data_IF_794696495460
#
_entry.id   IF_794696495460
#
_cell.length_a   1.000
_cell.length_b   1.000
_cell.length_c   1.000
_cell.angle_alpha   90.00
_cell.angle_beta   90.00
_cell.angle_gamma   90.00
#
_symmetry.space_group_name_H-M   'P 1'
#
loop_
_entity.id
_entity.type
_entity.pdbx_description
1 polymer ?
#
# COMPACT_ATOMS: atom_id res chain seq x y z
N UNK A 1 -26.17 -45.22 -6.62
CA UNK A 1 -25.11 -45.21 -6.25
C UNK A 1 -24.76 -43.61 -6.23
N UNK A 2 -24.84 -42.72 -5.76
CA UNK A 2 -24.55 -41.11 -5.76
C UNK A 2 -23.13 -40.95 -5.44
N UNK A 3 -22.81 -40.64 -6.44
CA UNK A 3 -21.47 -40.20 -7.20
C UNK A 3 -21.39 -38.60 -6.80
N UNK A 4 -20.89 -38.65 -5.03
CA UNK A 4 -20.35 -37.36 -4.72
C UNK A 4 -18.98 -36.72 -5.44
N UNK A 5 -19.13 -35.63 -6.45
CA UNK A 5 -18.32 -35.19 -6.70
C UNK A 5 -17.50 -33.92 -5.52
N UNK A 6 -16.42 -34.39 -5.37
CA UNK A 6 -15.65 -33.41 -4.26
C UNK A 6 -15.12 -32.46 -5.41
N UNK A 7 -15.53 -30.91 -5.07
CA UNK A 7 -14.80 -29.98 -5.97
C UNK A 7 -14.08 -29.60 -4.87
N UNK A 8 -12.16 -29.44 -5.57
CA UNK A 8 -11.44 -29.29 -4.26
C UNK A 8 -11.29 -27.72 -4.50
N UNK A 9 -11.35 -27.09 -3.25
CA UNK A 9 -11.61 -26.11 -3.20
C UNK A 9 -9.76 -25.50 -3.33
N UNK A 10 -10.50 -24.90 -4.75
CA UNK A 10 -9.41 -24.25 -5.19
C UNK A 10 -8.96 -22.53 -4.57
N UNK A 11 -8.59 -22.77 -3.51
CA UNK A 11 -7.80 -21.44 -2.59
C UNK A 11 -7.14 -20.93 -3.50
N UNK A 12 -7.63 -20.41 -4.65
CA UNK A 12 -6.48 -19.12 -5.86
C UNK A 12 -6.10 -18.36 -4.24
N UNK A 13 -5.02 -17.99 -3.82
CA UNK A 13 -4.27 -17.28 -3.62
C UNK A 13 -3.52 -16.91 -4.64
N UNK A 14 -4.67 -15.63 -5.16
CA UNK A 14 -4.49 -14.77 -6.46
C UNK A 14 -3.22 -13.98 -5.78
N UNK A 15 -2.07 -14.20 -6.45
CA UNK A 15 -0.82 -13.32 -5.63
C UNK A 15 -1.13 -12.29 -6.33
N UNK A 16 -1.47 -11.20 -6.39
CA UNK A 16 -1.25 -9.40 -6.55
C UNK A 16 -0.07 -9.50 -6.95
N UNK A 17 0.20 -8.53 -8.14
CA UNK A 17 1.33 -7.83 -8.75
C UNK A 17 2.21 -7.47 -7.53
N UNK A 18 1.53 -6.21 -7.41
CA UNK A 18 1.60 -5.68 -5.76
C UNK A 18 2.55 -6.59 -4.84
N UNK A 19 1.99 -7.43 -4.57
CA UNK A 19 2.56 -8.57 -3.49
C UNK A 19 3.42 -9.20 -3.86
N UNK A 20 4.14 -9.58 -5.05
CA UNK A 20 5.05 -10.03 -5.71
C UNK A 20 6.13 -8.84 -5.45
N UNK A 21 5.96 -7.64 -6.30
CA UNK A 21 7.12 -6.92 -5.66
C UNK A 21 7.01 -6.20 -4.56
N UNK A 22 6.87 -6.49 -3.59
CA UNK A 22 6.78 -6.23 -2.18
C UNK A 22 7.54 -7.40 -1.15
N UNK A 23 6.93 -8.39 -1.88
CA UNK A 23 8.05 -9.76 -1.48
C UNK A 23 9.63 -9.49 -2.10
N UNK A 24 9.88 -9.43 -3.01
CA UNK A 24 10.92 -9.34 -3.87
C UNK A 24 11.81 -8.08 -2.82
N UNK A 25 11.29 -7.08 -2.64
CA UNK A 25 12.21 -5.75 -2.21
C UNK A 25 12.28 -6.26 -0.31
N UNK A 26 11.19 -6.89 -0.30
CA UNK A 26 11.31 -7.30 1.60
C UNK A 26 12.69 -7.59 1.72
N UNK A 27 13.01 -8.39 1.00
CA UNK A 27 14.50 -9.46 1.80
C UNK A 27 15.96 -8.62 0.91
N UNK A 28 15.42 -7.88 -0.17
CA UNK A 28 16.41 -7.13 -0.60
C UNK A 28 17.49 -6.55 -0.15
N UNK A 29 18.79 -6.57 -0.53
CA UNK A 29 19.85 -5.38 0.25
C UNK A 29 19.54 -4.31 -0.44
N UNK A 30 20.01 -3.34 0.76
CA UNK A 30 19.58 -1.85 -0.37
C UNK A 30 18.03 -1.24 0.40
N UNK A 31 17.32 -2.18 0.76
CA UNK A 31 16.27 -1.43 0.61
C UNK A 31 15.66 -1.49 2.49
N UNK A 32 14.87 -0.95 2.79
CA UNK A 32 14.08 -0.88 4.00
C UNK A 32 12.78 -1.50 3.65
N UNK A 33 12.41 -2.38 4.93
CA UNK A 33 11.13 -2.84 4.12
C UNK A 33 10.12 -2.69 5.54
N UNK A 34 9.09 -2.29 5.69
CA UNK A 34 8.20 -2.32 6.95
C UNK A 34 6.23 -2.63 6.12
N UNK A 35 6.46 -3.74 6.94
CA UNK A 35 5.25 -4.37 6.86
C UNK A 35 4.17 -4.04 8.16
N UNK A 36 2.93 -4.00 8.07
CA UNK A 36 1.83 -3.68 9.32
C UNK A 36 1.19 -3.97 8.80
N UNK A 37 0.40 -4.87 9.64
CA UNK A 37 -0.59 -5.78 9.63
C UNK A 37 -1.94 -5.40 10.85
N UNK A 38 -2.89 -5.66 10.45
CA UNK A 38 -4.24 -5.10 11.29
C UNK A 38 -3.85 -5.16 12.55
N UNK A 39 -3.58 -5.90 13.47
CA UNK A 39 -3.31 -5.78 15.02
C UNK A 39 -2.35 -4.90 15.13
N UNK A 40 -0.93 -4.13 14.34
CA UNK A 40 -0.26 -3.28 14.89
C UNK A 40 -1.23 -2.01 14.38
N UNK A 41 -2.27 -1.86 13.02
CA UNK A 41 -3.04 -0.67 13.25
C UNK A 41 -4.15 -0.70 14.31
N UNK A 42 -4.97 -1.54 14.74
CA UNK A 42 -5.61 -2.07 15.47
C UNK A 42 -4.68 -1.09 17.24
N UNK A 43 -3.62 -1.33 17.66
CA UNK A 43 -2.82 -0.70 18.64
C UNK A 43 -2.62 0.30 18.08
N UNK A 44 -1.98 1.35 16.90
CA UNK A 44 -2.03 2.46 16.52
C UNK A 44 -3.37 3.27 16.59
N UNK A 45 -3.93 2.73 15.94
CA UNK A 45 -5.59 3.44 16.60
C UNK A 45 -5.92 3.56 17.87
N UNK A 46 -6.01 2.59 18.67
CA UNK A 46 -6.27 2.54 20.09
C UNK A 46 -4.79 4.14 20.83
N UNK A 47 -3.84 4.15 20.33
CA UNK A 47 -2.76 5.32 20.93
C UNK A 47 -3.26 6.24 19.89
N UNK A 48 -3.63 6.52 19.15
CA UNK A 48 -3.98 7.47 18.43
C UNK A 48 -5.28 8.17 19.49
N UNK A 49 -6.39 7.26 19.81
CA UNK A 49 -7.55 7.78 20.21
C UNK A 49 -7.02 8.13 21.74
N UNK A 50 -5.83 7.65 22.63
CA UNK A 50 -5.71 7.98 23.57
C UNK A 50 -5.09 9.42 23.52
N UNK A 51 -4.59 9.45 22.69
CA UNK A 51 -3.84 10.75 22.27
C UNK A 51 -4.29 11.59 21.80
N UNK A 52 -5.74 11.68 21.91
CA UNK A 52 -6.98 12.70 21.62
C UNK A 52 -7.01 12.68 19.73
N UNK A 53 -6.10 12.24 18.93
CA UNK A 53 -6.59 12.06 17.41
C UNK A 53 -7.51 11.33 17.32
N UNK A 54 -8.49 11.14 17.50
CA UNK A 54 -9.86 10.44 16.66
C UNK A 54 -9.80 10.17 15.57
N UNK A 55 -9.29 11.35 14.49
CA UNK A 55 -9.14 11.14 13.30
C UNK A 55 -8.75 10.09 12.66
N UNK A 56 -7.25 10.15 13.29
CA UNK A 56 -6.48 8.99 12.57
C UNK A 56 -6.58 7.34 13.30
N UNK A 57 -7.19 7.58 14.52
CA UNK A 57 -7.88 6.66 14.96
C UNK A 57 -8.76 5.86 14.19
N UNK A 58 -9.91 6.67 14.16
CA UNK A 58 -10.89 5.76 12.89
C UNK A 58 -9.84 5.34 11.59
N UNK A 59 -8.94 6.05 10.86
CA UNK A 59 -8.78 5.78 9.79
C UNK A 59 -7.92 4.85 9.91
N UNK A 60 -7.05 4.55 11.15
CA UNK A 60 -6.13 3.28 11.02
C UNK A 60 -6.90 1.96 11.63
N UNK A 61 -8.66 2.25 12.24
CA UNK A 61 -9.04 0.79 12.66
C UNK A 61 -9.56 0.23 11.35
N UNK A 62 -9.99 0.85 10.08
CA UNK A 62 -10.29 0.69 8.64
C UNK A 62 -9.28 0.17 8.05
N UNK A 63 -7.63 -0.01 8.00
CA UNK A 63 -7.09 -0.24 7.71
C UNK A 63 -6.20 -1.55 8.03
N UNK A 64 -6.26 -2.79 7.10
CA UNK A 64 -6.02 -3.96 7.13
C UNK A 64 -4.35 -4.34 6.91
N UNK A 65 -3.70 -3.31 6.53
CA UNK A 65 -2.34 -3.63 5.95
C UNK A 65 -1.64 -1.87 5.57
N UNK A 66 -0.59 -1.61 6.13
CA UNK A 66 0.91 -0.90 5.63
C UNK A 66 1.53 -1.69 4.57
N UNK A 67 2.17 -1.37 3.90
CA UNK A 67 3.82 -1.88 3.45
C UNK A 67 4.63 -0.99 3.06
N UNK A 68 5.61 -0.64 3.25
CA UNK A 68 6.96 0.41 2.80
C UNK A 68 8.18 0.05 2.20
N UNK A 69 8.33 0.12 1.21
CA UNK A 69 9.56 -0.50 0.54
C UNK A 69 10.05 0.79 0.20
N UNK A 70 11.29 1.20 1.05
CA UNK A 70 12.10 2.68 0.91
C UNK A 70 13.60 2.00 0.48
N UNK A 71 14.10 2.78 -0.30
CA UNK A 71 15.88 2.90 -0.92
C UNK A 71 16.39 3.59 -0.11
N UNK A 72 17.07 2.51 0.62
CA UNK A 72 18.12 3.16 1.57
C UNK A 72 19.40 4.44 1.31
N UNK A 73 19.65 3.98 -0.21
CA UNK A 73 20.90 5.43 -1.50
C UNK A 73 20.57 4.59 -2.59
N UNK A 74 21.16 5.22 -3.29
CA UNK A 74 21.40 4.66 -4.87
C UNK A 74 20.64 5.23 -5.66
N UNK A 75 20.40 4.68 -7.02
CA UNK A 75 19.52 4.82 -7.99
C UNK A 75 18.50 3.85 -8.08
N UNK A 76 16.80 4.72 -7.89
CA UNK A 76 15.93 4.28 -7.63
C UNK A 76 14.93 3.83 -8.62
N UNK A 77 15.82 3.83 -9.76
CA UNK A 77 14.99 3.81 -11.19
C UNK A 77 14.34 2.61 -11.50
N UNK A 78 15.48 1.34 -10.96
CA UNK A 78 14.28 0.18 -10.86
C UNK A 78 13.37 -0.25 -10.30
N UNK A 79 13.62 0.41 -8.36
CA UNK A 79 12.20 0.45 -7.71
C UNK A 79 11.04 1.16 -8.28
N UNK A 80 11.06 2.02 -8.92
CA UNK A 80 10.06 2.59 -9.58
C UNK A 80 9.90 2.29 -10.62
N UNK A 81 10.23 1.77 -11.60
CA UNK A 81 9.98 0.51 -12.83
C UNK A 81 9.45 -0.48 -12.74
N UNK A 82 9.75 -1.02 -11.73
CA UNK A 82 8.98 -2.38 -11.10
C UNK A 82 8.13 -2.12 -10.43
N UNK A 83 7.55 -1.04 -9.53
CA UNK A 83 6.05 -0.57 -9.00
C UNK A 83 5.21 -0.42 -9.80
N UNK A 84 5.68 1.02 -10.82
CA UNK A 84 4.72 0.84 -11.99
C UNK A 84 4.00 -0.06 -12.51
N UNK A 85 5.22 -0.82 -13.00
CA UNK A 85 4.82 -1.99 -14.07
C UNK A 85 4.02 -3.07 -12.81
N UNK A 86 3.98 -3.29 -11.82
CA UNK A 86 3.24 -3.79 -11.06
C UNK A 86 1.41 -3.49 -11.03
N UNK A 87 1.81 -1.77 -10.84
CA UNK A 87 0.62 -1.09 -10.47
C UNK A 87 -0.47 -1.40 -11.73
N UNK A 88 0.48 -1.25 -13.78
CA UNK A 88 -0.12 -1.39 -14.64
C UNK A 88 -0.68 -2.61 -15.28
N UNK A 89 0.02 -3.42 -14.48
CA UNK A 89 -0.31 -5.47 -14.68
C UNK A 89 -1.45 -5.73 -13.66
N UNK A 90 -1.72 -4.54 -13.10
CA UNK A 90 -3.25 -4.65 -12.49
C UNK A 90 -4.26 -3.90 -12.69
N UNK A 91 -4.94 -4.12 -13.54
CA UNK A 91 -5.95 -3.54 -14.84
C UNK A 91 -6.89 -2.87 -14.14
N UNK A 92 -6.92 -2.54 -12.43
CA UNK A 92 -7.57 -1.91 -11.97
C UNK A 92 -7.01 -0.65 -10.93
N UNK A 93 -6.30 -0.40 -10.74
CA UNK A 93 -5.13 0.64 -10.26
C UNK A 93 -5.87 1.76 -11.58
N UNK A 94 -6.06 3.18 -11.18
CA UNK A 94 -5.98 4.11 -11.86
C UNK A 94 -5.13 5.03 -11.16
N UNK A 95 -4.55 5.98 -11.98
CA UNK A 95 -3.57 6.66 -11.27
C UNK A 95 -4.76 8.09 -10.68
N UNK A 96 -4.74 8.51 -9.68
CA UNK A 96 -5.51 9.40 -8.59
C UNK A 96 -5.10 10.92 -8.84
N UNK A 97 -3.90 11.02 -8.32
CA UNK A 97 -2.98 12.25 -8.74
C UNK A 97 -1.54 11.80 -9.01
N UNK A 98 -0.89 13.11 -9.43
CA UNK A 98 0.57 12.83 -9.50
C UNK A 98 0.71 14.76 -9.41
N UNK A 99 2.09 14.81 -8.45
CA UNK A 99 2.76 15.86 -8.31
C UNK A 99 4.03 15.96 -8.38
N UNK A 100 4.60 16.64 -8.77
CA UNK A 100 6.29 17.10 -8.75
C UNK A 100 6.58 18.49 -8.24
N UNK A 101 7.24 18.29 -7.38
CA UNK A 101 7.78 19.52 -6.45
C UNK A 101 9.29 19.22 -6.04
N UNK A 102 9.87 20.06 -5.97
CA UNK A 102 11.80 20.10 -5.75
C UNK A 102 12.27 18.90 -6.39
N UNK A 103 12.10 18.99 -7.88
CA UNK A 103 12.65 17.48 -8.48
C UNK A 103 12.55 16.05 -7.58
N UNK A 104 11.60 16.21 -6.68
CA UNK A 104 10.54 14.99 -6.12
C UNK A 104 9.48 14.71 -6.95
N UNK A 105 8.71 13.37 -7.01
CA UNK A 105 7.43 13.16 -8.04
C UNK A 105 6.91 12.36 -6.85
N UNK A 106 5.70 12.38 -6.66
CA UNK A 106 5.08 11.26 -6.10
C UNK A 106 3.17 11.23 -6.53
N UNK A 107 3.63 9.40 -7.27
CA UNK A 107 2.04 9.29 -7.80
C UNK A 107 1.43 8.66 -6.93
N UNK A 108 0.07 8.51 -7.14
CA UNK A 108 -0.84 7.72 -6.10
C UNK A 108 -1.71 7.21 -7.26
N UNK A 109 -2.23 5.55 -7.10
CA UNK A 109 -2.80 4.68 -8.01
C UNK A 109 -3.85 4.21 -6.67
N UNK A 110 -5.10 3.71 -6.93
CA UNK A 110 -6.00 3.68 -6.24
C UNK A 110 -6.77 2.95 -7.41
N UNK A 111 -7.17 1.50 -6.93
CA UNK A 111 -8.05 0.63 -7.40
C UNK A 111 -9.33 0.30 -5.47
N UNK A 112 -10.47 0.24 -6.11
CA UNK A 112 -11.46 -0.10 -5.45
C UNK A 112 -12.62 -1.92 -5.60
N UNK A 113 -12.22 -2.72 -5.07
CA UNK A 113 -12.52 -4.27 -4.67
C UNK A 113 -14.05 -4.05 -5.68
N UNK A 114 -14.90 -4.85 -5.92
CA UNK A 114 -15.63 -5.19 -7.06
C UNK A 114 -17.15 -5.29 -6.15
N UNK A 115 -16.69 -4.73 -4.71
CA UNK A 115 -17.87 -5.03 -3.78
C UNK A 115 -17.42 -3.49 -3.10
N UNK A 116 -16.97 -2.69 -3.52
CA UNK A 116 -16.99 -0.92 -3.46
C UNK A 116 -16.64 -0.97 -1.43
N UNK A 117 -16.59 -1.87 -0.87
CA UNK A 117 -16.30 -1.24 0.67
C UNK A 117 -14.35 -1.41 0.89
N UNK A 118 -13.36 -2.07 -0.05
CA UNK A 118 -12.33 -2.12 0.55
C UNK A 118 -11.83 -0.97 -1.08
N UNK A 119 -10.57 -0.65 -0.45
CA UNK A 119 -9.80 -0.01 -1.62
C UNK A 119 -8.20 -0.25 -1.28
N UNK A 120 -7.51 -0.07 -2.29
CA UNK A 120 -6.03 -0.80 -2.47
C UNK A 120 -5.36 0.69 -2.43
N UNK A 121 -4.49 1.37 -2.34
CA UNK A 121 -3.38 2.75 -2.23
C UNK A 121 -2.29 2.61 -2.54
N UNK A 122 -1.64 2.26 -3.87
CA UNK A 122 0.22 2.71 -4.09
C UNK A 122 0.20 3.98 -4.60
N UNK A 123 1.05 4.48 -3.29
CA UNK A 123 2.06 5.60 -3.57
C UNK A 123 3.17 5.23 -4.00
N UNK A 124 3.78 6.23 -4.96
CA UNK A 124 5.45 5.86 -5.49
C UNK A 124 5.99 7.19 -5.57
N UNK A 125 6.75 7.82 -4.38
CA UNK A 125 7.55 8.55 -3.97
C UNK A 125 9.20 8.28 -5.31
N UNK A 126 9.61 9.20 -5.46
CA UNK A 126 10.83 9.24 -6.08
C UNK A 126 11.70 10.79 -6.68
N UNK A 127 12.80 10.73 -6.31
CA UNK A 127 13.90 11.57 -7.35
C UNK A 127 15.12 12.15 -6.48
N UNK A 128 15.78 13.08 -6.25
CA UNK A 128 16.82 13.16 -5.73
C UNK A 128 17.20 13.11 -4.19
N UNK A 129 15.91 13.65 -3.43
CA UNK A 129 15.51 13.14 -2.11
C UNK A 129 15.02 11.93 -1.60
N UNK A 130 14.57 11.51 -1.98
CA UNK A 130 14.02 9.73 -1.74
C UNK A 130 13.33 8.68 -3.22
N UNK A 131 13.23 7.46 -2.70
CA UNK A 131 12.37 6.89 -3.04
C UNK A 131 11.61 5.37 -2.35
N UNK A 132 10.31 5.49 -2.63
CA UNK A 132 9.85 4.96 -1.22
C UNK A 132 8.00 4.81 -2.31
N UNK A 133 8.22 3.53 -2.07
CA UNK A 133 6.55 2.94 -2.50
C UNK A 133 5.99 2.21 -1.35
N UNK A 134 4.66 3.06 -1.29
CA UNK A 134 3.69 2.59 -0.13
C UNK A 134 2.83 2.02 -0.74
N UNK A 135 2.01 0.72 0.07
CA UNK A 135 0.93 0.10 -0.19
C UNK A 135 -0.11 0.06 1.21
N UNK A 136 -1.21 0.38 0.89
CA UNK A 136 -2.29 0.59 1.74
C UNK A 136 -3.58 -0.42 1.43
N UNK A 137 -3.75 -0.93 2.10
CA UNK A 137 -5.21 -2.13 2.01
C UNK A 137 -6.19 -1.49 3.02
N UNK A 138 -7.46 -1.23 2.51
CA UNK A 138 -8.37 -1.45 3.81
C UNK A 138 -9.69 -0.64 3.43
N UNK A 139 -10.73 -0.38 4.06
CA UNK A 139 -11.70 0.87 4.12
C UNK A 139 -11.73 1.89 4.49
N UNK A 140 -11.59 2.67 2.89
CA UNK A 140 -11.20 4.18 2.87
C UNK A 140 -11.58 4.84 1.59
N UNK A 141 -11.63 6.24 1.68
CA UNK A 141 -11.72 6.77 0.53
C UNK A 141 -10.45 8.09 -0.03
N UNK A 142 -10.05 8.18 -1.06
CA UNK A 142 -8.73 8.81 -1.28
C UNK A 142 -9.05 10.41 0.13
N UNK A 143 -9.89 10.95 0.34
CA UNK A 143 -9.62 12.05 1.22
C UNK A 143 -9.23 11.87 2.42
N UNK A 144 -9.75 10.62 2.91
CA UNK A 144 -9.17 10.26 3.98
C UNK A 144 -7.79 9.52 4.11
N UNK A 145 -6.96 9.40 2.96
CA UNK A 145 -5.72 9.13 2.74
C UNK A 145 -5.04 10.16 2.23
N UNK A 146 -5.71 11.31 2.28
CA UNK A 146 -4.94 12.65 1.46
C UNK A 146 -4.61 13.53 3.43
N UNK A 147 -5.27 12.96 4.28
CA UNK A 147 -4.71 13.15 5.96
C UNK A 147 -3.50 12.14 6.15
N UNK A 148 -3.51 11.30 5.43
CA UNK A 148 -1.97 10.38 5.58
C UNK A 148 -0.76 10.86 5.07
N UNK A 149 -0.81 11.99 3.95
CA UNK A 149 0.80 12.32 3.56
C UNK A 149 0.93 13.75 3.87
N UNK A 150 -0.55 14.30 4.99
CA UNK A 150 -0.16 15.89 5.86
C UNK A 150 0.66 15.31 7.22
N UNK A 151 0.79 13.65 8.05
CA UNK A 151 1.69 13.74 8.56
C UNK A 151 3.34 13.51 8.19
N UNK A 152 3.85 14.73 8.21
CA UNK A 152 5.73 15.11 7.86
C UNK A 152 5.78 14.31 9.15
N UNK A 153 6.77 13.20 9.09
CA UNK A 153 7.49 13.05 10.47
C UNK A 153 8.40 14.30 10.49
N UNK A 154 8.20 14.26 11.60
CA UNK A 154 9.06 15.59 12.16
C UNK A 154 10.40 14.75 13.14
#
# INVERSE_FOLDING_TARGET
>A
MTLSLFLPNLVSAQSSFMNDFFKRYETAEGFSSVSLGAKMMQTMSRQAAESGDKGLAVLLEDIQYIRIVALAGGDGEQLVRDAEAAVASERKFREAASTTEDGQTTKFYIRETALAVKSELVMITYGAKETVVVNIYGVFDLKQIARLSSIRPQ
#
